data_IF_252624075179
#
_entry.id   IF_252624075179
#
_cell.length_a   1.000
_cell.length_b   1.000
_cell.length_c   1.000
_cell.angle_alpha   90.00
_cell.angle_beta   90.00
_cell.angle_gamma   90.00
#
_symmetry.space_group_name_H-M   'P 1'
#
loop_
_entity.id
_entity.type
_entity.pdbx_description
1 polymer ?
#
# COMPACT_ATOMS: atom_id res chain seq x y z
N UNK A 1 -19.31 -11.53 -32.02
CA UNK A 1 -18.95 -12.04 -30.58
C UNK A 1 -19.09 -10.83 -29.68
N UNK A 2 -20.36 -10.85 -29.15
CA UNK A 2 -20.91 -10.07 -28.08
C UNK A 2 -20.19 -10.74 -26.50
N UNK A 3 -19.36 -10.20 -26.37
CA UNK A 3 -18.61 -10.40 -24.80
C UNK A 3 -20.14 -9.90 -23.82
N UNK A 4 -20.82 -11.29 -23.57
CA UNK A 4 -21.37 -11.16 -22.98
C UNK A 4 -21.13 -10.98 -21.21
N UNK A 5 -22.13 -10.15 -20.73
CA UNK A 5 -21.45 -8.91 -19.28
C UNK A 5 -21.82 -10.34 -17.92
N UNK A 6 -21.40 -11.16 -18.48
CA UNK A 6 -21.37 -12.69 -17.62
C UNK A 6 -20.36 -13.11 -16.50
N UNK A 7 -18.97 -11.75 -16.75
CA UNK A 7 -17.84 -12.12 -15.73
C UNK A 7 -18.00 -11.25 -14.49
N UNK A 8 -18.56 -10.16 -14.69
CA UNK A 8 -18.64 -9.51 -13.83
C UNK A 8 -19.80 -10.10 -12.13
N UNK A 9 -19.10 -10.66 -10.85
CA UNK A 9 -19.97 -11.07 -10.03
C UNK A 9 -21.19 -9.87 -9.40
N UNK A 10 -22.54 -10.08 -9.66
CA UNK A 10 -23.08 -8.57 -9.07
C UNK A 10 -22.87 -8.48 -7.67
N UNK A 11 -22.59 -6.83 -7.68
CA UNK A 11 -22.17 -6.46 -6.52
C UNK A 11 -23.41 -6.30 -5.52
N UNK A 12 -23.52 -6.23 -4.11
CA UNK A 12 -24.48 -6.67 -2.98
C UNK A 12 -25.10 -5.10 -2.39
N UNK A 13 -25.72 -4.60 -3.54
CA UNK A 13 -26.29 -3.58 -3.97
C UNK A 13 -27.49 -2.95 -2.57
N UNK A 14 -28.22 -4.02 -2.26
CA UNK A 14 -29.04 -4.00 -1.61
C UNK A 14 -28.58 -4.25 0.01
N UNK A 15 -27.26 -4.39 -0.12
CA UNK A 15 -26.75 -3.92 1.78
C UNK A 15 -26.61 -2.59 2.13
N UNK A 16 -26.87 -2.37 3.17
CA UNK A 16 -26.72 -1.45 3.93
C UNK A 16 -25.97 -1.35 5.14
N UNK A 17 -25.41 -0.33 5.63
CA UNK A 17 -24.40 -0.56 6.52
C UNK A 17 -25.20 0.56 7.64
N UNK A 18 -25.23 0.08 9.60
CA UNK A 18 -26.02 1.00 10.49
C UNK A 18 -25.21 2.07 10.49
N UNK A 19 -26.08 3.26 10.69
CA UNK A 19 -25.47 4.66 10.86
C UNK A 19 -24.23 4.75 11.77
N UNK A 20 -24.36 4.01 12.60
CA UNK A 20 -23.68 4.28 13.55
C UNK A 20 -22.12 3.83 13.65
N UNK A 21 -22.50 2.53 12.79
CA UNK A 21 -21.30 1.97 12.57
C UNK A 21 -20.42 2.56 11.90
N UNK A 22 -21.17 3.26 10.17
CA UNK A 22 -20.81 3.99 9.22
C UNK A 22 -19.91 5.53 9.73
N UNK A 23 -20.54 6.25 10.48
CA UNK A 23 -20.00 7.04 11.38
C UNK A 23 -18.90 6.89 11.84
N UNK A 24 -19.05 5.96 12.93
CA UNK A 24 -17.52 5.52 13.66
C UNK A 24 -16.35 5.53 13.24
N UNK A 25 -16.72 4.56 11.91
CA UNK A 25 -15.57 3.78 10.92
C UNK A 25 -14.81 4.92 10.25
N UNK A 26 -15.83 5.60 9.49
CA UNK A 26 -15.39 6.76 8.57
C UNK A 26 -14.51 8.06 9.78
N UNK A 27 -15.07 8.45 10.49
CA UNK A 27 -14.33 9.37 11.87
C UNK A 27 -13.09 8.90 12.12
N UNK A 28 -12.80 7.52 12.75
CA UNK A 28 -11.90 6.94 12.74
C UNK A 28 -10.77 6.70 12.00
N UNK A 29 -11.47 6.71 10.43
CA UNK A 29 -10.30 6.48 9.63
C UNK A 29 -9.56 8.22 9.32
N UNK A 30 -10.74 9.16 9.42
CA UNK A 30 -10.19 10.43 9.15
C UNK A 30 -9.53 10.81 10.25
N UNK A 31 -9.36 10.54 11.42
CA UNK A 31 -8.69 10.99 12.54
C UNK A 31 -7.18 10.56 12.57
N UNK A 32 -7.04 9.48 12.02
CA UNK A 32 -5.83 8.36 12.08
C UNK A 32 -5.52 9.42 10.74
N UNK A 33 -5.87 9.37 9.65
CA UNK A 33 -5.11 10.51 8.25
C UNK A 33 -4.85 11.77 8.89
N UNK A 34 -5.49 12.38 9.69
CA UNK A 34 -5.26 14.24 10.10
C UNK A 34 -4.27 13.87 11.24
N UNK A 35 -4.06 12.47 12.32
CA UNK A 35 -3.19 12.53 12.97
C UNK A 35 -1.70 11.82 12.08
N UNK A 36 -2.12 11.36 11.41
CA UNK A 36 -0.48 11.15 10.47
C UNK A 36 0.08 13.21 9.78
N UNK A 37 -0.89 13.48 9.37
CA UNK A 37 -0.55 14.92 9.07
C UNK A 37 -0.16 15.87 10.06
N UNK A 38 -0.50 15.85 11.14
CA UNK A 38 -0.24 16.73 12.42
C UNK A 38 1.13 15.74 12.58
N UNK A 39 1.69 14.84 12.59
CA UNK A 39 2.83 14.05 12.98
C UNK A 39 3.73 14.74 11.38
N UNK A 40 3.48 14.55 10.68
CA UNK A 40 4.18 15.40 9.47
C UNK A 40 4.23 16.54 9.77
N UNK A 41 3.50 17.78 10.08
CA UNK A 41 3.93 18.71 10.51
C UNK A 41 5.10 18.96 11.60
N UNK A 42 4.62 17.93 12.64
CA UNK A 42 5.47 18.10 13.71
C UNK A 42 7.25 17.78 13.45
N UNK A 43 7.05 16.79 12.35
CA UNK A 43 7.77 16.08 12.05
C UNK A 43 8.78 17.79 11.10
N UNK A 44 8.11 18.18 10.13
CA UNK A 44 8.36 19.23 9.18
C UNK A 44 9.24 20.29 10.18
N UNK A 45 8.48 20.99 11.28
CA UNK A 45 8.55 21.99 12.28
C UNK A 45 9.88 21.94 13.06
N UNK A 46 10.14 20.28 13.42
CA UNK A 46 11.10 20.15 14.23
C UNK A 46 12.35 19.83 13.99
N UNK A 47 12.20 18.83 12.86
CA UNK A 47 13.34 18.56 11.92
C UNK A 47 13.45 18.79 10.54
N UNK A 48 12.85 19.73 9.87
CA UNK A 48 13.04 20.03 8.56
C UNK A 48 12.63 19.00 7.94
N UNK A 49 11.71 17.71 8.20
CA UNK A 49 11.41 16.63 7.47
C UNK A 49 10.07 17.02 7.06
N UNK A 50 9.90 16.95 5.44
CA UNK A 50 8.63 17.33 4.83
C UNK A 50 8.40 15.95 3.92
N UNK A 51 9.16 14.87 4.50
CA UNK A 51 9.05 13.61 4.03
C UNK A 51 7.44 12.63 4.33
N UNK A 52 7.31 13.11 5.47
CA UNK A 52 6.27 12.77 6.16
C UNK A 52 4.64 13.68 5.66
N UNK A 53 4.38 14.55 5.28
CA UNK A 53 3.94 15.76 4.87
C UNK A 53 3.36 15.25 3.29
N UNK A 54 4.77 15.31 2.82
CA UNK A 54 4.83 14.80 0.63
C UNK A 54 3.58 13.18 0.66
N UNK A 55 4.16 12.48 1.91
CA UNK A 55 3.62 11.22 2.17
C UNK A 55 2.05 11.43 1.87
N UNK A 56 1.77 12.10 2.80
CA UNK A 56 -0.02 12.26 3.34
C UNK A 56 -0.38 12.87 2.15
N UNK A 57 0.27 13.77 1.25
CA UNK A 57 -0.48 14.47 0.20
C UNK A 57 -0.46 13.32 -1.12
N UNK A 58 0.48 12.44 -1.12
CA UNK A 58 0.87 11.84 -1.92
C UNK A 58 -0.33 10.33 -2.32
N UNK A 59 -0.21 9.76 -0.54
CA UNK A 59 -1.29 9.03 -0.85
C UNK A 59 -2.71 9.77 -0.70
N UNK A 60 -3.27 10.67 -0.35
CA UNK A 60 -4.83 11.54 -0.19
C UNK A 60 -5.00 11.59 -1.39
N UNK A 61 -3.83 12.55 -2.46
CA UNK A 61 -4.48 13.39 -3.27
C UNK A 61 -4.31 12.34 -4.42
N UNK A 62 -3.46 11.44 -4.52
CA UNK A 62 -2.92 10.49 -5.96
C UNK A 62 -2.84 8.93 -5.49
N UNK A 63 -2.81 8.62 -4.27
CA UNK A 63 -2.37 7.00 -5.03
C UNK A 63 -3.90 6.61 -3.99
N UNK A 64 -4.77 7.26 -3.44
CA UNK A 64 -6.13 6.88 -3.34
C UNK A 64 -7.09 7.03 -4.38
N UNK A 65 -7.05 7.27 -5.99
CA UNK A 65 -7.74 7.42 -6.76
C UNK A 65 -7.47 5.58 -7.72
N UNK A 66 -6.49 4.89 -7.52
CA UNK A 66 -6.68 4.19 -7.43
C UNK A 66 -7.40 2.90 -6.88
N UNK A 67 -7.94 3.21 -5.31
CA UNK A 67 -8.95 2.74 -4.76
C UNK A 67 -9.96 2.00 -5.60
N UNK A 68 -11.02 2.95 -6.69
CA UNK A 68 -12.08 2.03 -7.47
C UNK A 68 -11.69 0.61 -8.39
N UNK A 69 -10.51 0.79 -8.76
CA UNK A 69 -10.12 -0.23 -9.56
C UNK A 69 -10.42 -1.25 -8.57
N UNK A 70 -9.33 -0.95 -7.92
CA UNK A 70 -8.79 -2.11 -6.75
C UNK A 70 -10.27 -2.20 -6.04
N UNK A 71 -11.38 -1.79 -5.63
CA UNK A 71 -12.60 -2.72 -5.17
C UNK A 71 -13.42 -3.15 -6.69
N UNK A 72 -13.24 -2.88 -7.27
CA UNK A 72 -13.84 -3.60 -8.71
C UNK A 72 -13.25 -5.41 -9.07
N UNK A 73 -11.70 -5.08 -9.31
CA UNK A 73 -11.51 -6.37 -9.28
C UNK A 73 -11.25 -7.24 -8.41
N UNK A 74 -10.63 -6.57 -7.30
CA UNK A 74 -10.76 -7.09 -5.84
C UNK A 74 -12.56 -7.73 -5.10
N UNK A 75 -12.94 -7.51 -5.28
CA UNK A 75 -15.09 -7.62 -5.23
C UNK A 75 -14.86 -6.98 -3.76
N UNK A 76 -14.39 -5.64 -3.43
CA UNK A 76 -14.62 -4.76 -2.16
C UNK A 76 -15.88 -4.14 -3.01
N UNK A 77 -16.50 -3.79 -1.89
CA UNK A 77 -17.90 -2.85 -2.43
C UNK A 77 -18.32 -1.80 -0.77
N UNK A 78 -18.78 -1.00 -1.01
CA UNK A 78 -19.05 -0.04 -0.37
C UNK A 78 -20.55 0.05 -0.19
N UNK A 79 -21.07 -0.42 1.07
CA UNK A 79 -22.65 -0.02 0.99
C UNK A 79 -22.93 2.20 0.53
N UNK A 80 -24.04 2.04 -0.13
CA UNK A 80 -24.25 3.22 -0.80
C UNK A 80 -24.51 4.31 0.04
N UNK A 81 -24.91 3.67 1.49
CA UNK A 81 -25.59 4.45 2.81
C UNK A 81 -24.01 4.90 3.43
N UNK A 82 -23.04 4.35 3.33
CA UNK A 82 -21.72 4.82 4.35
C UNK A 82 -21.27 6.04 3.99
N UNK A 83 -21.33 6.54 5.19
CA UNK A 83 -21.09 8.46 5.12
C UNK A 83 -19.91 8.94 4.17
N UNK A 84 -20.78 10.16 4.09
CA UNK A 84 -19.54 11.52 3.13
C UNK A 84 -18.78 10.63 1.84
N UNK A 85 -19.99 10.49 0.67
CA UNK A 85 -19.44 9.72 -0.45
C UNK A 85 -18.66 11.12 -1.16
N UNK A 86 -17.25 10.78 -1.53
CA UNK A 86 -16.28 11.63 -2.12
C UNK A 86 -16.73 11.97 -4.00
N UNK A 87 -16.77 10.48 -4.33
CA UNK A 87 -16.58 10.38 -6.24
C UNK A 87 -17.05 9.13 -6.03
N UNK A 88 -17.84 9.09 -7.89
CA UNK A 88 -18.18 7.51 -7.87
C UNK A 88 -17.20 7.29 -9.11
N UNK A 89 -16.23 6.23 -9.67
CA UNK A 89 -16.23 5.54 -10.47
C UNK A 89 -15.96 3.82 -10.53
N UNK A 90 -15.67 3.59 -11.42
CA UNK A 90 -16.30 2.26 -12.17
C UNK A 90 -17.50 1.52 -11.66
N UNK A 91 -18.30 2.24 -11.41
CA UNK A 91 -19.69 1.96 -10.89
C UNK A 91 -19.70 1.91 -9.30
N UNK A 92 -18.05 2.10 -8.60
CA UNK A 92 -17.94 1.88 -7.14
C UNK A 92 -18.02 3.16 -6.52
N UNK A 93 -19.11 3.38 -5.27
CA UNK A 93 -19.19 4.63 -4.37
C UNK A 93 -17.67 4.78 -3.55
N UNK A 94 -16.79 5.86 -3.81
CA UNK A 94 -15.83 5.85 -2.88
C UNK A 94 -16.32 6.43 -1.35
N UNK A 95 -16.05 6.35 -0.64
CA UNK A 95 -16.14 7.32 0.43
C UNK A 95 -14.97 7.73 0.52
N UNK A 96 -15.55 9.64 1.67
CA UNK A 96 -14.45 10.52 1.88
C UNK A 96 -12.98 9.72 2.95
N UNK A 97 -13.19 8.74 3.57
CA UNK A 97 -12.60 8.26 4.47
C UNK A 97 -11.44 7.69 3.58
N UNK A 98 -11.39 6.90 2.42
CA UNK A 98 -10.65 6.70 1.73
C UNK A 98 -9.33 7.44 1.51
N UNK A 99 -9.03 8.55 0.86
CA UNK A 99 -7.86 9.49 0.96
C UNK A 99 -7.01 10.10 2.47
N UNK A 100 -8.22 9.24 3.36
CA UNK A 100 -7.36 9.53 4.75
C UNK A 100 -6.94 8.07 5.21
N UNK A 101 -7.48 6.82 5.07
CA UNK A 101 -6.76 5.38 4.66
C UNK A 101 -5.23 5.29 4.09
N UNK A 102 -5.47 5.81 2.94
CA UNK A 102 -4.59 6.07 1.95
C UNK A 102 -3.26 6.87 2.43
N UNK A 103 -3.91 7.72 2.96
CA UNK A 103 -2.55 8.93 3.94
C UNK A 103 -1.98 8.26 4.85
N UNK A 104 -2.88 8.22 5.86
CA UNK A 104 -1.62 7.57 6.98
C UNK A 104 -1.63 5.60 6.92
N UNK A 105 -2.00 5.27 6.36
CA UNK A 105 -1.77 3.43 5.96
C UNK A 105 -0.59 2.98 5.07
N UNK A 106 -1.42 3.74 3.92
CA UNK A 106 -0.57 3.47 2.41
C UNK A 106 1.22 4.78 2.74
N UNK A 107 1.16 6.03 2.62
CA UNK A 107 1.79 6.98 3.01
C UNK A 107 2.76 7.21 4.13
N UNK A 108 1.91 6.61 5.56
CA UNK A 108 2.47 6.75 6.41
C UNK A 108 3.45 5.83 7.15
N UNK A 109 3.00 4.21 6.78
CA UNK A 109 3.34 2.86 6.47
C UNK A 109 4.76 2.67 5.96
N UNK A 110 4.41 3.00 4.61
CA UNK A 110 5.66 3.37 3.56
C UNK A 110 6.96 4.39 4.24
N UNK A 111 6.48 5.73 5.13
CA UNK A 111 6.86 6.34 5.59
C UNK A 111 8.10 5.70 6.42
N UNK A 112 7.45 5.12 7.52
CA UNK A 112 7.77 4.24 8.66
C UNK A 112 9.08 3.62 8.11
N UNK A 113 8.14 2.93 6.91
CA UNK A 113 9.22 1.56 6.51
C UNK A 113 10.45 2.07 6.11
N UNK A 114 10.28 3.32 4.93
CA UNK A 114 11.71 4.14 4.74
C UNK A 114 12.49 4.66 6.28
N UNK A 115 12.00 5.08 6.98
CA UNK A 115 12.78 5.46 8.04
C UNK A 115 13.96 4.23 8.58
N UNK A 116 13.10 3.30 9.03
CA UNK A 116 13.68 1.50 9.36
C UNK A 116 15.04 1.50 8.50
N UNK A 117 14.51 1.33 6.98
CA UNK A 117 15.58 1.08 6.20
C UNK A 117 16.99 2.11 5.91
N UNK A 118 16.62 3.30 5.83
CA UNK A 118 17.74 4.61 6.21
C UNK A 118 17.90 4.40 7.66
N UNK A 119 18.11 3.64 8.85
CA UNK A 119 18.21 3.93 9.79
C UNK A 119 19.51 2.27 9.98
N UNK A 120 19.53 1.87 8.67
CA UNK A 120 20.42 0.48 8.60
C UNK A 120 19.36 -0.77 9.15
N UNK A 121 18.21 -1.08 8.84
CA UNK A 121 17.27 -2.25 8.95
C UNK A 121 18.27 -3.86 8.58
N UNK A 122 18.21 -4.39 9.34
CA UNK A 122 18.80 -5.74 8.93
C UNK A 122 17.78 -6.50 8.24
N UNK A 123 17.98 -7.67 7.37
CA UNK A 123 16.85 -8.67 6.56
C UNK A 123 15.98 -9.73 7.53
N UNK A 124 16.21 -10.11 8.56
CA UNK A 124 15.03 -10.52 9.70
C UNK A 124 14.29 -9.85 10.14
N UNK A 125 15.19 -8.32 10.47
CA UNK A 125 14.03 -7.06 10.72
C UNK A 125 12.83 -6.22 9.68
N UNK A 126 13.71 -6.56 8.33
CA UNK A 126 12.37 -6.30 7.11
C UNK A 126 11.67 -7.32 6.87
N UNK A 127 11.68 -8.50 7.11
CA UNK A 127 10.54 -9.42 7.23
C UNK A 127 9.79 -9.31 8.78
N UNK A 128 9.89 -9.23 9.54
CA UNK A 128 9.21 -8.69 10.66
C UNK A 128 8.66 -7.61 10.63
N UNK A 129 9.17 -6.64 10.06
CA UNK A 129 8.19 -5.04 9.31
C UNK A 129 7.11 -5.40 8.64
N UNK A 130 7.38 -6.25 7.58
CA UNK A 130 6.33 -7.16 6.63
C UNK A 130 5.33 -7.32 7.59
N UNK A 131 5.47 -8.43 8.43
CA UNK A 131 4.63 -9.39 9.30
C UNK A 131 3.91 -8.21 10.23
N UNK A 132 4.35 -7.57 10.22
CA UNK A 132 3.68 -6.19 11.43
C UNK A 132 2.60 -5.73 10.70
N UNK A 133 3.30 -5.36 9.52
CA UNK A 133 2.71 -4.56 8.95
C UNK A 133 0.99 -4.82 7.94
N UNK A 134 1.05 -6.26 7.60
CA UNK A 134 -0.02 -7.03 7.52
C UNK A 134 -0.44 -7.35 8.58
N UNK A 135 -0.22 -7.39 9.79
CA UNK A 135 -1.10 -7.65 11.23
C UNK A 135 -1.82 -6.02 11.41
N UNK A 136 -0.97 -5.23 11.05
CA UNK A 136 -1.90 -3.87 11.25
C UNK A 136 -2.78 -3.36 10.03
N UNK A 137 -2.86 -4.29 9.31
CA UNK A 137 -3.61 -4.18 7.79
C UNK A 137 -5.00 -5.15 8.06
N UNK A 138 -4.80 -6.22 8.97
CA UNK A 138 -5.71 -6.84 9.50
C UNK A 138 -6.67 -5.92 10.49
N UNK A 139 -5.94 -5.43 11.23
CA UNK A 139 -6.68 -4.72 12.59
C UNK A 139 -7.32 -4.01 11.96
N UNK A 140 -6.49 -2.77 11.19
CA UNK A 140 -7.48 -1.99 10.84
C UNK A 140 -8.70 -2.31 9.96
N UNK A 141 -8.83 -3.19 8.90
CA UNK A 141 -9.52 -3.86 8.46
C UNK A 141 -10.87 -4.67 8.64
N UNK A 142 -10.39 -5.68 9.82
CA UNK A 142 -11.78 -6.09 10.61
C UNK A 142 -12.33 -5.24 11.10
N UNK A 143 -12.55 -4.04 11.94
CA UNK A 143 -13.97 -3.47 11.88
C UNK A 143 -14.80 -2.77 10.95
N UNK A 144 -14.19 -2.59 9.83
CA UNK A 144 -15.03 -2.44 8.70
C UNK A 144 -15.63 -3.64 8.15
N UNK A 145 -14.88 -5.10 8.03
CA UNK A 145 -15.50 -6.05 7.40
C UNK A 145 -16.22 -6.37 8.46
N UNK A 146 -16.29 -6.63 9.94
CA UNK A 146 -17.06 -6.97 10.65
C UNK A 146 -18.27 -6.07 10.90
N UNK A 147 -18.39 -4.84 10.63
CA UNK A 147 -19.72 -4.36 10.93
C UNK A 147 -20.66 -4.14 9.68
N UNK A 148 -19.85 -4.31 8.28
CA UNK A 148 -20.58 -3.91 7.45
C UNK A 148 -20.52 -2.51 6.51
N UNK A 149 -19.39 -2.36 7.31
CA UNK A 149 -19.13 -0.87 6.68
C UNK A 149 -18.61 -0.85 5.07
N UNK A 150 -17.65 -2.09 4.86
CA UNK A 150 -17.72 -2.23 3.58
C UNK A 150 -17.43 -3.79 3.54
N UNK A 151 -17.55 -4.90 2.29
CA UNK A 151 -17.54 -6.03 2.51
C UNK A 151 -16.32 -6.58 0.95
N UNK A 152 -15.74 -7.95 1.47
CA UNK A 152 -15.39 -8.68 0.43
C UNK A 152 -16.31 -9.42 0.14
N UNK A 153 -17.06 -9.14 -1.69
CA UNK A 153 -17.92 -10.20 -2.39
C UNK A 153 -17.40 -11.40 -2.86
N UNK A 154 -18.28 -12.39 -3.39
CA UNK A 154 -18.38 -13.35 -3.73
C UNK A 154 -17.17 -14.30 -2.85
N UNK A 155 -16.78 -15.45 -3.92
CA UNK A 155 -16.00 -16.56 -3.07
C UNK A 155 -13.97 -15.98 -2.35
N UNK A 156 -14.41 -15.30 -1.51
CA UNK A 156 -13.04 -15.01 -1.29
C UNK A 156 -12.06 -15.88 -0.26
N UNK A 157 -11.16 -16.48 -0.50
CA UNK A 157 -10.13 -17.96 0.51
C UNK A 157 -9.81 -16.63 1.47
N UNK A 158 -9.89 -17.57 2.52
CA UNK A 158 -9.10 -17.31 3.87
C UNK A 158 -9.71 -16.31 4.85
N UNK A 159 -11.05 -16.03 4.29
CA UNK A 159 -11.76 -14.68 5.32
C UNK A 159 -11.61 -15.14 6.54
N UNK A 160 -11.65 -14.48 7.27
CA UNK A 160 -11.79 -14.23 8.98
C UNK A 160 -12.10 -12.64 9.34
N UNK A 161 -13.69 -12.75 10.04
CA UNK A 161 -14.45 -11.96 10.38
C UNK A 161 -14.17 -10.61 8.75
N UNK A 162 -14.86 -11.12 7.51
CA UNK A 162 -15.35 -10.78 6.12
C UNK A 162 -13.79 -10.39 5.85
N UNK A 163 -12.54 -10.46 6.18
CA UNK A 163 -11.35 -10.05 5.45
C UNK A 163 -10.74 -10.80 4.90
N UNK A 164 -10.62 -10.86 3.70
CA UNK A 164 -9.60 -11.91 3.20
C UNK A 164 -8.14 -12.18 3.81
N UNK A 165 -7.77 -13.02 4.37
CA UNK A 165 -6.24 -12.77 4.92
C UNK A 165 -4.91 -12.48 3.83
N UNK A 166 -4.91 -12.76 2.81
CA UNK A 166 -4.28 -13.11 1.48
C UNK A 166 -4.22 -10.85 1.29
N UNK A 167 -5.13 -9.99 1.63
CA UNK A 167 -5.11 -8.74 1.42
C UNK A 167 -3.80 -8.28 2.12
N UNK A 168 -3.64 -8.94 3.20
CA UNK A 168 -3.16 -8.20 4.48
C UNK A 168 -1.63 -8.12 3.67
N UNK A 169 -0.93 -9.66 3.31
CA UNK A 169 0.53 -9.73 2.83
C UNK A 169 0.48 -8.86 1.85
N UNK A 170 -0.72 -9.14 0.91
CA UNK A 170 -0.37 -8.05 -0.81
C UNK A 170 -0.33 -6.84 -0.20
N UNK A 171 -0.83 -6.44 0.81
CA UNK A 171 -0.57 -4.42 1.53
C UNK A 171 0.82 -4.37 1.84
N UNK A 172 0.73 -5.17 2.71
CA UNK A 172 2.50 -5.33 3.38
C UNK A 172 3.37 -4.87 2.66
N UNK A 173 3.04 -5.87 1.38
CA UNK A 173 4.10 -5.69 0.26
C UNK A 173 4.55 -4.37 -0.60
N UNK A 174 3.19 -4.02 -0.54
CA UNK A 174 2.91 -2.48 -1.55
C UNK A 174 3.77 -1.76 0.01
N UNK A 175 3.69 -1.51 0.70
CA UNK A 175 3.88 -0.80 2.01
C UNK A 175 5.48 -0.34 1.93
N UNK A 176 6.14 -1.42 2.06
CA UNK A 176 7.70 -2.16 2.03
C UNK A 176 8.15 -1.48 0.90
N UNK A 177 7.39 -1.69 -0.36
CA UNK A 177 7.68 -1.03 -1.63
C UNK A 177 7.85 0.63 -1.18
N UNK A 178 7.03 0.92 -0.98
CA UNK A 178 7.04 2.50 -0.55
C UNK A 178 8.56 2.89 -0.10
N UNK A 179 8.76 2.19 1.09
CA UNK A 179 9.40 2.41 1.97
C UNK A 179 10.84 2.44 1.11
N UNK A 180 11.14 1.59 0.11
CA UNK A 180 12.14 1.37 -0.79
C UNK A 180 12.24 2.36 -1.94
N UNK A 181 11.45 2.66 -2.47
CA UNK A 181 11.07 3.74 -3.48
C UNK A 181 11.63 5.28 -2.38
N UNK A 182 11.30 5.48 -1.23
CA UNK A 182 11.23 6.67 -0.35
C UNK A 182 13.04 6.45 -0.46
N UNK A 183 13.49 5.48 0.14
CA UNK A 183 15.09 5.49 0.72
C UNK A 183 15.96 5.43 -0.71
N UNK A 184 15.48 4.87 -1.83
CA UNK A 184 16.32 5.15 -3.32
C UNK A 184 16.19 6.60 -3.73
N UNK A 185 14.71 7.07 -3.51
CA UNK A 185 14.92 9.01 -4.19
C UNK A 185 14.96 9.79 -3.10
N UNK A 186 14.62 9.53 -1.90
CA UNK A 186 14.75 11.00 -1.26
C UNK A 186 16.23 11.39 -1.03
N UNK A 187 17.13 10.81 -0.68
CA UNK A 187 18.22 11.08 -1.33
C UNK A 187 19.11 11.92 -2.18
N UNK A 188 18.55 11.80 -3.35
CA UNK A 188 18.72 11.91 -4.71
C UNK A 188 17.72 12.75 -5.14
N UNK A 189 16.59 13.60 -5.04
CA UNK A 189 16.04 14.41 -5.34
C UNK A 189 15.85 15.42 -4.18
N UNK A 190 16.15 16.68 -5.28
CA UNK A 190 16.48 17.87 -4.81
C UNK A 190 15.48 19.16 -5.25
N UNK A 191 15.61 20.28 -4.38
CA UNK A 191 14.52 21.42 -5.24
C UNK A 191 13.03 20.88 -5.68
N UNK A 192 12.75 21.74 -7.05
CA UNK A 192 11.60 20.89 -7.28
C UNK A 192 11.25 19.65 -7.64
N UNK A 193 11.93 19.17 -7.95
CA UNK A 193 12.32 17.78 -8.20
C UNK A 193 11.74 17.02 -7.42
N UNK A 194 11.88 17.39 -5.77
CA UNK A 194 11.11 16.38 -4.53
C UNK A 194 9.76 16.29 -4.86
N UNK A 195 8.88 16.89 -5.54
CA UNK A 195 7.71 16.97 -6.24
C UNK A 195 7.14 15.20 -7.27
N UNK A 196 8.60 14.38 -7.37
CA UNK A 196 8.51 13.56 -7.49
C UNK A 196 8.06 12.27 -6.14
N UNK A 197 8.86 12.46 -5.38
CA UNK A 197 8.31 12.15 -3.94
C UNK A 197 6.58 11.71 -3.41
N UNK A 198 5.76 12.87 -4.56
CA UNK A 198 4.13 12.39 -4.15
C UNK A 198 3.67 11.40 -4.81
N UNK A 199 4.46 10.95 -6.07
CA UNK A 199 4.20 9.48 -6.46
C UNK A 199 5.02 8.22 -6.12
N UNK A 200 5.31 8.09 -4.56
CA UNK A 200 6.07 6.89 -4.34
C UNK A 200 5.13 6.07 -3.41
N UNK A 201 4.15 6.83 -3.18
CA UNK A 201 2.90 5.76 -2.50
C UNK A 201 2.25 4.76 -3.67
N UNK A 202 2.46 5.64 -4.74
CA UNK A 202 1.40 5.01 -6.21
C UNK A 202 2.56 3.81 -6.51
N UNK A 203 3.26 4.46 -6.79
CA UNK A 203 4.66 3.52 -7.29
C UNK A 203 4.74 2.54 -6.13
N UNK A 204 4.85 2.01 -5.38
CA UNK A 204 4.99 1.03 -3.96
C UNK A 204 4.00 0.47 -4.38
N UNK A 205 2.68 0.60 -4.26
CA UNK A 205 1.39 0.36 -4.09
C UNK A 205 1.20 -0.41 -5.70
N UNK A 206 1.58 0.05 -6.96
CA UNK A 206 1.48 -0.40 -8.25
C UNK A 206 2.66 -1.34 -8.32
N UNK A 207 3.98 -1.40 -7.46
CA UNK A 207 4.21 -2.68 -7.75
C UNK A 207 4.12 -4.18 -6.59
N UNK A 208 3.03 -4.27 -5.87
CA UNK A 208 2.37 -5.02 -5.72
C UNK A 208 1.37 -5.83 -6.31
N UNK A 209 0.24 -4.51 -6.59
CA UNK A 209 -0.12 -4.76 -7.53
C UNK A 209 0.50 -5.26 -9.05
N UNK A 210 1.57 -5.07 -9.73
CA UNK A 210 1.89 -5.74 -10.75
C UNK A 210 2.58 -7.09 -10.70
N UNK A 211 2.90 -7.63 -9.33
CA UNK A 211 3.70 -8.56 -9.26
C UNK A 211 2.99 -9.73 -8.44
N UNK A 212 2.42 -9.69 -7.31
CA UNK A 212 1.78 -10.51 -6.24
C UNK A 212 0.06 -10.09 -6.41
N UNK A 213 -0.74 -9.34 -7.00
CA UNK A 213 -1.96 -9.18 -6.88
C UNK A 213 -2.79 -9.41 -8.38
N UNK A 214 -1.77 -9.62 -9.41
CA UNK A 214 -2.27 -9.97 -10.76
C UNK A 214 -2.96 -11.58 -9.97
N UNK A 215 -2.28 -12.22 -9.62
CA UNK A 215 -2.91 -13.82 -8.99
C UNK A 215 -4.45 -13.70 -7.94
N UNK A 216 -4.58 -12.89 -7.18
CA UNK A 216 -5.41 -12.31 -6.28
C UNK A 216 -6.47 -12.14 -6.71
N UNK A 217 -6.26 -11.24 -7.86
CA UNK A 217 -7.47 -10.87 -9.10
C UNK A 217 -7.89 -11.86 -10.05
N UNK A 218 -6.73 -12.59 -10.36
CA UNK A 218 -7.21 -14.34 -11.75
C UNK A 218 -8.26 -14.85 -10.82
N UNK A 219 -7.79 -15.27 -9.75
CA UNK A 219 -8.63 -16.32 -8.98
C UNK A 219 -10.20 -15.92 -8.25
N UNK A 220 -10.29 -14.07 -7.97
CA UNK A 220 -11.57 -14.08 -8.06
C UNK A 220 -12.33 -13.84 -9.60
N UNK A 221 -12.03 -13.33 -10.50
CA UNK A 221 -12.45 -12.84 -11.72
C UNK A 221 -12.67 -13.86 -13.20
N UNK A 222 -12.35 -15.38 -12.36
CA UNK A 222 -12.51 -16.55 -13.52
C UNK A 222 -13.59 -17.68 -12.75
N UNK A 223 -13.63 -18.35 -13.89
CA UNK A 223 -14.67 -19.44 -13.58
C UNK A 223 -14.05 -20.75 -12.93
N UNK A 224 -12.99 -20.70 -11.83
CA UNK A 224 -12.21 -21.46 -11.56
C UNK A 224 -12.83 -22.18 -10.51
N UNK A 225 -12.77 -23.86 -10.12
CA UNK A 225 -12.71 -24.66 -9.41
C UNK A 225 -12.12 -24.13 -7.52
N UNK A 226 -13.09 -24.09 -6.95
CA UNK A 226 -13.10 -23.59 -6.05
C UNK A 226 -11.74 -24.16 -5.08
N UNK A 227 -11.26 -25.28 -5.27
CA UNK A 227 -9.42 -25.60 -4.28
C UNK A 227 -9.14 -25.03 -5.41
N UNK A 228 -8.39 -24.43 -6.41
CA UNK A 228 -7.48 -23.98 -7.49
C UNK A 228 -8.07 -22.90 -6.66
N UNK A 229 -9.13 -21.89 -6.50
CA UNK A 229 -8.92 -20.32 -5.87
C UNK A 229 -8.12 -20.34 -4.99
N UNK A 230 -8.03 -21.54 -3.88
CA UNK A 230 -7.25 -21.24 -2.55
C UNK A 230 -5.84 -21.49 -3.14
N UNK A 231 -5.66 -22.06 -3.78
CA UNK A 231 -4.12 -22.58 -4.08
C UNK A 231 -3.51 -21.65 -4.71
N UNK A 232 -4.12 -20.84 -5.51
CA UNK A 232 -3.52 -19.32 -6.45
C UNK A 232 -3.96 -18.38 -5.44
N UNK A 233 -4.93 -18.17 -4.12
CA UNK A 233 -4.54 -17.12 -3.03
C UNK A 233 -3.04 -17.34 -2.30
N UNK A 234 -3.11 -18.23 -1.79
CA UNK A 234 -1.73 -19.00 -1.13
C UNK A 234 -0.98 -18.93 -1.80
N UNK A 235 -0.64 -19.02 -2.87
CA UNK A 235 0.57 -19.11 -4.05
C UNK A 235 0.95 -16.76 -3.99
N UNK A 236 0.13 -16.01 -3.83
CA UNK A 236 0.21 -14.65 -3.42
C UNK A 236 1.27 -14.68 -1.93
N UNK A 237 1.47 -15.39 -1.83
CA UNK A 237 2.34 -15.02 -0.21
C UNK A 237 3.62 -15.65 -0.58
N UNK A 238 4.12 -16.90 -1.26
CA UNK A 238 5.12 -16.76 -2.02
C UNK A 238 6.38 -15.67 -2.49
N UNK A 239 5.16 -15.11 -3.26
CA UNK A 239 5.33 -14.06 -4.01
C UNK A 239 5.62 -12.89 -3.50
N UNK A 240 4.85 -12.18 -2.60
CA UNK A 240 5.24 -11.21 -1.44
C UNK A 240 6.79 -11.67 -0.77
N UNK A 241 6.61 -12.50 -0.63
CA UNK A 241 8.11 -12.80 0.21
C UNK A 241 9.10 -12.73 -0.38
N UNK A 242 8.92 -13.16 -2.24
CA UNK A 242 10.23 -12.92 -2.65
C UNK A 242 9.78 -11.40 -3.20
N UNK A 243 9.17 -10.76 -2.69
CA UNK A 243 9.36 -9.22 -3.66
C UNK A 243 9.98 -8.46 -2.23
N UNK A 244 9.94 -9.24 -0.76
CA UNK A 244 10.68 -8.34 0.62
C UNK A 244 12.01 -8.61 0.37
N UNK A 245 12.40 -10.08 -0.31
CA UNK A 245 13.50 -10.41 -0.86
C UNK A 245 14.66 -9.79 -1.71
N UNK A 246 13.64 -8.95 -2.89
CA UNK A 246 14.42 -8.49 -3.93
C UNK A 246 14.42 -6.91 -2.90
N UNK A 247 13.62 -7.04 -2.38
CA UNK A 247 13.52 -5.13 -1.77
C UNK A 247 14.93 -5.23 -0.70
N UNK A 248 15.13 -6.26 0.01
CA UNK A 248 16.54 -6.50 0.59
C UNK A 248 17.68 -6.23 -0.81
N UNK A 249 18.16 -6.81 -1.24
CA UNK A 249 18.66 -7.11 -2.09
C UNK A 249 19.27 -5.53 -2.76
N UNK A 250 17.90 -4.95 -3.24
CA UNK A 250 18.28 -3.26 -3.38
C UNK A 250 18.86 -2.61 -2.78
N UNK A 251 18.46 -2.63 -1.14
CA UNK A 251 18.67 -2.06 -0.31
C UNK A 251 20.59 -2.41 -0.09
N UNK A 252 20.90 -3.72 -0.06
CA UNK A 252 22.31 -3.65 -0.26
C UNK A 252 23.31 -3.29 -0.89
N UNK A 253 22.71 -3.42 -2.27
CA UNK A 253 23.32 -2.49 -3.62
C UNK A 253 23.31 -1.17 -3.37
N UNK A 254 22.02 -0.42 -3.26
CA UNK A 254 22.48 0.86 -2.87
C UNK A 254 23.42 1.17 -1.72
N UNK A 255 23.25 0.89 -0.64
CA UNK A 255 24.37 1.08 0.27
C UNK A 255 26.12 0.71 -0.13
N UNK A 256 26.09 -0.67 -0.57
CA UNK A 256 27.57 -0.70 -1.42
C UNK A 256 27.97 0.44 -2.49
N UNK A 257 26.92 0.99 -3.22
CA UNK A 257 26.88 2.13 -4.14
C UNK A 257 27.53 3.55 -3.50
N UNK A 258 26.77 3.81 -2.38
CA UNK A 258 26.42 5.26 -1.95
C UNK A 258 27.89 5.41 -1.05
N UNK A 259 28.77 3.93 -0.52
CA UNK A 259 29.59 3.70 0.33
C UNK A 259 31.28 4.03 -0.58
N UNK A 260 30.79 3.15 -2.06
CA UNK A 260 31.36 3.66 -3.30
C UNK A 260 31.98 4.85 -3.84
N UNK A 261 30.69 5.51 -3.63
CA UNK A 261 30.54 7.09 -4.69
C UNK A 261 31.08 8.15 -2.96
N UNK A 262 30.88 7.72 -2.15
CA UNK A 262 31.75 7.99 -0.84
C UNK A 262 33.33 7.96 -0.85
N UNK A 263 33.43 7.00 -1.19
CA UNK A 263 35.09 6.79 -1.04
C UNK A 263 36.01 7.18 -2.51
N UNK A 264 35.68 7.35 -3.83
CA UNK A 264 36.24 7.72 -4.37
C UNK A 264 35.85 9.32 -4.32
N UNK A 265 34.98 9.86 -4.11
CA UNK A 265 34.80 11.42 -3.50
C UNK A 265 35.97 11.81 -2.73
N UNK A 266 36.05 11.13 -1.41
CA UNK A 266 37.64 11.46 -0.89
C UNK A 266 38.73 11.12 -1.05
N UNK A 267 39.02 10.52 -2.37
CA UNK A 267 40.41 9.89 -2.88
C UNK A 267 40.07 10.21 -4.53
N UNK A 268 40.07 12.06 -4.98
CA UNK A 268 40.27 11.90 -6.83
C UNK A 268 41.25 11.59 -7.15
N UNK A 269 42.49 11.57 -6.53
CA UNK A 269 43.95 10.94 -6.73
C UNK A 269 44.54 9.84 -7.09
N UNK A 270 43.53 8.65 -6.43
CA UNK A 270 43.71 7.21 -6.89
C UNK A 270 43.16 6.93 -7.80
N UNK A 271 42.44 7.27 -8.93
CA UNK A 271 41.79 6.81 -9.80
C UNK A 271 42.94 6.88 -11.58
N UNK A 272 44.02 8.24 -11.25
CA UNK A 272 45.10 8.49 -12.23
C UNK A 272 46.50 7.44 -11.85
N UNK A 273 46.55 6.75 -10.41
CA UNK A 273 47.61 5.78 -10.53
C UNK A 273 46.96 4.21 -10.98
N UNK A 274 45.88 4.50 -11.31
CA UNK A 274 45.23 2.60 -12.05
C UNK A 274 45.23 2.50 -13.65
N UNK A 275 45.93 4.18 -14.34
CA UNK A 275 45.78 4.17 -15.21
C UNK A 275 46.81 4.29 -15.94
N UNK A 276 48.21 4.16 -15.69
CA UNK A 276 49.54 4.19 -16.16
C UNK A 276 50.33 2.75 -15.41
#
# INVERSE_FOLDING_TARGET
MTLSAAFIQPVPDDLRVGETAGWLFTAWVIVLGLLFLAYGGYRFARYRDSVPVIMWAGGAFICSFVEPMGDLVGHLWWPTNVPLTLYTAYGVEVPLLIPFAYSSFVGGGGYFAYRLIAAGITMKRLFAVFGIIAAADFIMEVPGTSTGVHVYYGNQPFEIFGFPLYWSWLNATAILSIGLFLYVLEPRVHGKWRAVLLLAPTAGHMCAWGIAMPLAFLQLNTSMAEPMRYIIAILTLPLALLIVRAIWEVIKFVRQYDAMAIAVKKRPDAVHEASR
#
